data_IF_335706011576
#
_entry.id   IF_335706011576
#
_cell.length_a   1.000
_cell.length_b   1.000
_cell.length_c   1.000
_cell.angle_alpha   90.00
_cell.angle_beta   90.00
_cell.angle_gamma   90.00
#
_symmetry.space_group_name_H-M   'P 1'
#
loop_
_entity.id
_entity.type
_entity.pdbx_description
1 polymer ?
#
# COMPACT_ATOMS: atom_id res chain seq x y z
N UNK A 1 -33.91 -29.80 -25.07
CA UNK A 1 -33.79 -28.89 -24.76
C UNK A 1 -34.07 -29.25 -22.89
N UNK A 2 -32.69 -28.68 -22.40
CA UNK A 2 -32.02 -28.57 -21.61
C UNK A 2 -32.70 -27.67 -19.98
N UNK A 3 -33.50 -27.59 -18.95
CA UNK A 3 -33.90 -26.75 -18.18
C UNK A 3 -32.95 -26.30 -17.65
N UNK A 4 -32.72 -25.40 -17.44
CA UNK A 4 -31.31 -24.62 -16.52
C UNK A 4 -31.99 -23.89 -15.00
N UNK A 5 -31.08 -24.67 -14.32
CA UNK A 5 -31.72 -24.07 -13.02
C UNK A 5 -30.36 -23.07 -12.00
N UNK A 6 -31.35 -22.30 -11.66
CA UNK A 6 -30.22 -21.66 -10.67
C UNK A 6 -29.97 -21.90 -9.32
N UNK A 7 -28.13 -21.55 -9.14
CA UNK A 7 -28.48 -21.77 -7.70
C UNK A 7 -28.10 -20.52 -7.10
N UNK A 8 -28.26 -20.18 -5.84
CA UNK A 8 -28.86 -18.97 -4.84
C UNK A 8 -27.00 -18.63 -4.78
N UNK A 9 -27.15 -17.24 -4.40
CA UNK A 9 -25.59 -16.51 -4.11
C UNK A 9 -25.23 -16.92 -3.01
N UNK A 10 -23.86 -16.96 -3.08
CA UNK A 10 -22.72 -17.07 -1.89
C UNK A 10 -22.47 -15.50 -1.59
N UNK A 11 -22.23 -14.71 -0.69
CA UNK A 11 -21.87 -13.75 -0.46
C UNK A 11 -20.60 -13.38 -0.16
N UNK A 12 -19.98 -12.31 -0.95
CA UNK A 12 -18.34 -11.94 -1.51
C UNK A 12 -18.31 -10.95 -0.43
N UNK A 13 -17.60 -10.75 0.26
CA UNK A 13 -16.90 -10.26 1.17
C UNK A 13 -15.93 -8.77 0.44
N UNK A 14 -16.44 -7.61 0.13
CA UNK A 14 -16.13 -6.38 -0.27
C UNK A 14 -15.87 -5.32 0.72
N UNK A 15 -14.59 -4.97 0.80
CA UNK A 15 -14.17 -3.70 1.83
C UNK A 15 -15.53 -2.39 1.30
N UNK A 16 -15.61 -1.65 2.53
CA UNK A 16 -17.12 -0.58 1.86
C UNK A 16 -16.47 0.39 1.52
N UNK A 17 -17.24 1.00 0.84
CA UNK A 17 -16.67 2.30 0.02
C UNK A 17 -17.16 3.33 1.07
N UNK A 18 -17.40 5.23 0.68
CA UNK A 18 -17.63 5.51 1.91
C UNK A 18 -18.91 6.20 2.22
N UNK A 19 -19.82 5.25 1.18
CA UNK A 19 -21.46 5.44 1.96
C UNK A 19 -22.14 4.26 2.35
N UNK A 20 -20.67 3.75 3.00
CA UNK A 20 -20.90 2.02 3.93
C UNK A 20 -21.16 1.07 3.04
N UNK A 21 -21.26 -0.06 3.49
CA UNK A 21 -21.16 -1.52 3.14
C UNK A 21 -22.20 -1.85 2.35
N UNK A 22 -21.97 -2.08 1.00
CA UNK A 22 -23.20 -2.77 0.54
C UNK A 22 -22.90 -4.07 -0.78
N UNK A 23 -23.87 -5.13 -0.58
CA UNK A 23 -24.19 -6.41 -1.06
C UNK A 23 -23.92 -6.09 -2.36
N UNK A 24 -22.88 -6.54 -3.12
CA UNK A 24 -22.55 -6.39 -4.57
C UNK A 24 -22.87 -8.01 -5.06
N UNK A 25 -24.21 -8.55 -5.37
CA UNK A 25 -24.32 -10.13 -6.40
C UNK A 25 -24.01 -9.83 -7.01
N UNK A 26 -22.59 -10.42 -7.92
CA UNK A 26 -22.21 -10.63 -8.61
C UNK A 26 -22.69 -11.98 -9.87
N UNK A 27 -23.55 -11.81 -10.19
CA UNK A 27 -24.44 -13.02 -10.99
C UNK A 27 -22.74 -13.95 -11.59
N UNK A 28 -23.31 -15.48 -10.93
CA UNK A 28 -22.07 -16.56 -11.58
C UNK A 28 -22.76 -17.14 -12.25
N UNK A 29 -21.96 -17.07 -13.41
CA UNK A 29 -22.81 -18.60 -14.84
C UNK A 29 -22.03 -19.73 -14.09
N UNK A 30 -22.89 -20.67 -14.76
CA UNK A 30 -22.64 -22.46 -13.92
C UNK A 30 -20.92 -23.01 -14.74
N UNK A 31 -20.92 -22.30 -15.96
CA UNK A 31 -19.26 -22.37 -16.34
C UNK A 31 -18.45 -21.81 -15.62
N UNK A 32 -18.19 -20.50 -15.25
CA UNK A 32 -17.41 -19.95 -14.81
C UNK A 32 -16.80 -18.95 -15.87
N UNK A 33 -17.40 -18.82 -17.03
CA UNK A 33 -16.75 -17.99 -17.73
C UNK A 33 -17.13 -16.67 -17.83
N UNK A 34 -18.36 -16.51 -17.25
CA UNK A 34 -18.75 -14.50 -16.93
C UNK A 34 -17.25 -13.85 -16.31
N UNK A 35 -16.83 -13.05 -17.19
CA UNK A 35 -15.73 -12.05 -16.42
C UNK A 35 -16.37 -10.36 -16.16
N UNK A 36 -16.74 -10.47 -15.23
CA UNK A 36 -16.80 -8.92 -14.77
C UNK A 36 -15.94 -7.94 -14.91
N UNK A 37 -16.64 -6.77 -16.06
CA UNK A 37 -15.70 -5.58 -16.35
C UNK A 37 -15.68 -4.69 -16.19
N UNK A 38 -17.06 -4.72 -14.71
CA UNK A 38 -16.57 -3.25 -14.13
C UNK A 38 -15.95 -3.14 -12.75
N UNK A 39 -15.79 -4.56 -12.39
CA UNK A 39 -14.93 -5.06 -10.80
C UNK A 39 -15.04 -5.87 -11.22
N UNK A 40 -12.94 -6.32 -11.24
CA UNK A 40 -12.50 -7.66 -11.72
C UNK A 40 -12.70 -8.81 -10.30
N UNK A 41 -12.91 -9.98 -11.07
CA UNK A 41 -13.06 -11.46 -10.16
C UNK A 41 -12.11 -11.29 -9.39
N UNK A 42 -12.07 -11.39 -7.98
CA UNK A 42 -11.41 -11.22 -6.65
C UNK A 42 -10.51 -9.59 -6.78
N UNK A 43 -10.96 -8.60 -7.08
CA UNK A 43 -9.99 -7.30 -6.83
C UNK A 43 -10.46 -7.00 -5.61
N UNK A 44 -9.06 -7.68 -4.84
CA UNK A 44 -8.86 -7.03 -3.29
C UNK A 44 -7.81 -5.98 -3.24
N UNK A 45 -7.56 -5.17 -4.23
CA UNK A 45 -6.69 -4.39 -4.50
C UNK A 45 -7.91 -2.94 -3.81
N UNK A 46 -6.97 -2.20 -2.94
CA UNK A 46 -7.05 -1.19 -2.31
C UNK A 46 -7.26 -0.59 -3.71
N UNK A 47 -8.20 1.01 -3.67
CA UNK A 47 -8.03 1.71 -4.85
C UNK A 47 -6.77 2.60 -5.09
N UNK A 48 -6.13 2.88 -6.02
CA UNK A 48 -4.99 3.95 -6.51
C UNK A 48 -4.91 5.24 -5.36
N UNK A 49 -5.79 5.60 -5.19
CA UNK A 49 -5.98 6.85 -4.34
C UNK A 49 -5.90 6.51 -3.31
N UNK A 50 -6.11 5.29 -2.08
CA UNK A 50 -6.16 5.04 -1.38
C UNK A 50 -4.71 4.51 -0.82
N UNK A 51 -3.87 4.17 -1.78
CA UNK A 51 -2.48 3.90 -1.62
C UNK A 51 -1.48 5.17 -1.63
N UNK A 52 -2.31 5.98 -2.28
CA UNK A 52 -1.16 7.19 -2.35
C UNK A 52 -1.62 7.76 -1.27
N UNK A 53 -2.67 7.89 -0.37
CA UNK A 53 -2.85 8.56 1.02
C UNK A 53 -2.16 7.87 1.86
N UNK A 54 -2.06 6.29 2.06
CA UNK A 54 -1.16 5.45 3.00
C UNK A 54 0.40 5.94 2.95
N UNK A 55 0.81 6.56 1.40
CA UNK A 55 2.22 6.78 0.86
C UNK A 55 2.42 8.18 1.31
N UNK A 56 1.29 9.47 1.75
CA UNK A 56 1.34 10.61 2.41
C UNK A 56 1.30 10.39 3.83
N UNK A 57 0.72 9.66 4.08
CA UNK A 57 0.58 9.52 6.15
C UNK A 57 1.43 8.92 6.45
N UNK A 58 2.26 7.87 5.42
CA UNK A 58 3.82 7.63 6.20
C UNK A 58 4.75 8.36 5.81
N UNK A 59 4.84 9.34 4.75
CA UNK A 59 5.33 10.14 4.48
C UNK A 59 5.50 11.49 5.81
N UNK A 60 4.39 11.59 5.88
CA UNK A 60 3.84 12.51 7.21
C UNK A 60 4.93 11.91 8.87
N UNK A 61 5.34 10.87 9.06
CA UNK A 61 5.63 10.09 10.05
C UNK A 61 4.79 9.35 11.37
N UNK A 62 3.67 8.94 10.22
CA UNK A 62 2.33 8.79 11.02
C UNK A 62 3.01 6.74 11.18
N UNK A 63 2.38 6.25 12.52
CA UNK A 63 2.50 5.10 12.98
C UNK A 63 1.64 4.65 12.47
N UNK A 64 2.14 3.04 12.07
CA UNK A 64 0.90 2.07 10.91
C UNK A 64 -0.39 1.52 11.77
N UNK A 65 -0.35 1.90 12.67
CA UNK A 65 -1.63 2.05 13.60
C UNK A 65 -2.79 3.33 13.55
N UNK A 66 -1.79 4.08 13.33
CA UNK A 66 -2.63 5.91 13.43
C UNK A 66 -3.13 5.84 11.91
N UNK A 67 -2.27 5.16 10.91
CA UNK A 67 -2.21 5.50 9.61
C UNK A 67 -3.83 4.22 9.25
N UNK A 68 -3.38 2.91 9.81
CA UNK A 68 -5.12 2.10 9.72
C UNK A 68 -5.95 2.62 10.44
N UNK A 69 -5.94 3.45 11.38
CA UNK A 69 -7.02 4.37 12.66
C UNK A 69 -7.61 5.43 10.69
N UNK A 70 -6.73 5.59 11.00
CA UNK A 70 -7.29 7.26 9.43
C UNK A 70 -7.64 6.26 8.48
N UNK A 71 -7.56 5.77 7.66
CA UNK A 71 -7.64 4.80 6.48
C UNK A 71 -9.18 4.60 6.85
N UNK A 72 -9.31 4.03 8.06
CA UNK A 72 -11.02 3.18 8.40
C UNK A 72 -12.08 4.36 8.91
N UNK A 73 -11.27 5.54 9.36
CA UNK A 73 -12.23 6.85 9.72
C UNK A 73 -12.90 7.04 8.30
N UNK A 74 -11.82 7.73 6.97
CA UNK A 74 -12.13 8.11 5.85
C UNK A 74 -12.55 7.77 4.73
N UNK A 75 -12.10 6.39 4.58
CA UNK A 75 -12.73 5.67 3.84
C UNK A 75 -14.12 4.16 4.40
N UNK A 76 -13.85 3.96 5.62
CA UNK A 76 -14.84 3.17 5.93
C UNK A 76 -13.83 1.63 5.74
N UNK A 77 -12.26 1.59 5.69
CA UNK A 77 -11.45 0.32 4.88
C UNK A 77 -10.91 -0.13 6.12
N UNK A 78 -11.10 -1.29 6.51
CA UNK A 78 -9.66 -2.16 6.95
C UNK A 78 -8.68 -2.33 6.30
N UNK A 79 -7.31 -1.63 6.83
CA UNK A 79 -6.16 -1.92 6.43
C UNK A 79 -4.90 -2.68 7.85
N UNK A 80 -4.36 -3.83 7.22
CA UNK A 80 -3.36 -4.27 7.87
C UNK A 80 -2.04 -3.91 7.74
N UNK A 81 -1.31 -3.54 8.79
CA UNK A 81 0.38 -3.09 8.93
C UNK A 81 0.56 -3.91 7.49
N UNK A 82 0.43 -5.13 7.32
CA UNK A 82 1.24 -6.11 6.37
C UNK A 82 0.41 -4.85 4.77
N UNK A 83 -0.59 -5.05 4.50
CA UNK A 83 -1.03 -4.12 3.71
C UNK A 83 -0.42 -2.42 3.51
N UNK A 84 -0.16 -1.92 4.65
CA UNK A 84 0.62 -0.97 4.62
C UNK A 84 2.31 -0.65 4.43
N UNK A 85 2.78 -1.93 4.51
CA UNK A 85 4.49 -2.11 4.78
C UNK A 85 4.01 -2.69 3.15
N UNK A 86 3.01 -3.47 2.25
CA UNK A 86 3.12 -3.63 0.78
C UNK A 86 3.19 -2.77 0.07
N UNK A 87 2.35 -1.45 0.34
CA UNK A 87 2.73 -0.24 -0.40
C UNK A 87 3.20 0.26 -0.23
N UNK A 88 4.09 0.78 1.15
CA UNK A 88 5.32 1.54 0.73
C UNK A 88 6.70 1.02 0.46
N UNK A 89 6.47 -0.70 0.43
CA UNK A 89 7.53 -0.90 -0.21
C UNK A 89 7.60 -0.97 -1.72
N UNK A 90 6.57 -0.82 -2.51
CA UNK A 90 6.28 -0.37 -3.94
C UNK A 90 7.62 0.87 -4.55
N UNK A 91 7.94 1.72 -3.11
CA UNK A 91 8.72 3.28 -3.26
C UNK A 91 10.30 2.46 -3.64
N UNK A 92 10.30 1.25 -2.91
CA UNK A 92 11.82 0.75 -2.64
C UNK A 92 12.66 0.55 -4.42
N UNK A 93 11.78 0.21 -5.32
CA UNK A 93 12.55 0.45 -6.80
C UNK A 93 12.93 1.72 -7.13
N UNK A 94 11.90 2.85 -6.76
CA UNK A 94 12.01 3.98 -6.72
C UNK A 94 13.06 5.17 -6.33
N UNK A 95 13.34 4.42 -4.92
CA UNK A 95 14.65 4.93 -3.82
C UNK A 95 15.99 4.41 -4.64
N UNK A 96 16.17 3.50 -5.06
CA UNK A 96 16.83 2.40 -5.59
C UNK A 96 17.90 3.24 -6.94
N UNK A 97 16.50 3.68 -8.07
CA UNK A 97 16.85 4.28 -9.18
C UNK A 97 17.51 6.17 -8.39
N UNK A 98 16.77 6.42 -7.03
CA UNK A 98 16.92 7.79 -6.69
C UNK A 98 18.53 7.71 -6.27
N UNK A 99 18.81 7.02 -5.47
CA UNK A 99 19.82 6.80 -4.89
C UNK A 99 21.56 6.68 -6.25
N UNK A 100 20.97 5.89 -7.36
CA UNK A 100 22.11 5.68 -8.40
C UNK A 100 22.04 7.06 -9.29
N UNK A 101 21.03 8.21 -9.24
CA UNK A 101 21.09 9.38 -10.02
C UNK A 101 22.20 9.59 -10.26
N UNK A 102 22.88 10.24 -11.32
CA UNK A 102 24.00 10.69 -11.33
C UNK A 102 24.08 12.32 -10.39
N UNK A 103 25.50 12.78 -10.17
CA UNK A 103 25.34 14.03 -9.51
C UNK A 103 26.13 15.16 -10.43
N UNK A 104 26.28 16.17 -10.33
CA UNK A 104 26.72 17.79 -10.54
C UNK A 104 28.11 16.93 -10.41
N UNK A 105 29.26 17.36 -11.48
CA UNK A 105 30.67 17.08 -11.54
C UNK A 105 31.67 17.95 -10.31
N UNK A 106 31.01 18.84 -9.25
CA UNK A 106 31.32 19.86 -8.60
C UNK A 106 30.53 20.08 -7.78
N UNK A 107 30.90 20.01 -6.49
CA UNK A 107 30.08 20.34 -5.24
C UNK A 107 31.14 20.99 -3.93
N UNK A 108 31.02 22.60 -4.25
CA UNK A 108 31.99 23.05 -3.81
C UNK A 108 32.10 22.73 -2.11
N UNK A 109 30.44 22.71 -1.58
CA UNK A 109 30.61 22.43 -0.13
C UNK A 109 29.81 21.04 0.14
N UNK A 110 30.40 20.15 0.87
CA UNK A 110 29.36 18.83 1.24
C UNK A 110 29.58 18.59 3.33
N UNK A 111 28.54 18.06 3.57
CA UNK A 111 28.45 17.97 4.72
C UNK A 111 28.29 15.72 4.82
N UNK A 112 28.65 15.96 6.00
CA UNK A 112 28.29 14.06 6.75
C UNK A 112 27.88 14.33 7.94
N UNK A 113 26.52 14.31 7.84
CA UNK A 113 25.27 13.77 9.05
C UNK A 113 25.31 12.75 9.57
N UNK A 114 24.91 12.23 10.36
CA UNK A 114 24.80 10.54 10.64
C UNK A 114 24.07 10.84 12.04
N UNK A 115 22.52 10.32 12.11
CA UNK A 115 21.61 9.94 12.99
C UNK A 115 21.42 8.24 13.21
N UNK A 116 21.36 8.45 14.29
CA UNK A 116 21.54 6.70 15.40
C UNK A 116 19.95 6.57 15.53
N UNK A 117 19.68 5.22 15.11
CA UNK A 117 18.40 4.27 15.19
C UNK A 117 18.57 2.94 16.04
N UNK A 118 17.71 2.68 17.11
CA UNK A 118 17.55 1.46 16.92
C UNK A 118 17.18 1.09 16.07
N UNK A 119 17.45 -0.49 15.74
CA UNK A 119 17.14 -1.14 14.97
C UNK A 119 17.20 -2.47 15.12
N UNK A 120 16.21 -3.64 14.76
CA UNK A 120 16.33 -4.67 14.77
C UNK A 120 16.96 -5.69 13.51
N UNK A 121 17.86 -6.37 14.15
CA UNK A 121 18.64 -7.57 12.59
C UNK A 121 18.58 -8.96 14.05
N UNK A 122 18.42 -9.73 12.81
CA UNK A 122 18.49 -10.78 13.38
C UNK A 122 17.83 -11.04 14.54
N UNK A 123 16.76 -10.54 15.20
CA UNK A 123 16.19 -10.86 16.34
C UNK A 123 16.59 -9.90 17.89
N UNK A 124 17.89 -9.29 17.37
CA UNK A 124 18.09 -8.50 18.21
C UNK A 124 18.04 -6.64 17.89
N UNK A 125 18.08 -6.06 19.12
CA UNK A 125 17.86 -4.77 18.51
C UNK A 125 19.86 -4.34 18.86
N UNK A 126 19.86 -3.24 17.81
CA UNK A 126 21.15 -2.96 17.50
C UNK A 126 21.11 -1.44 16.95
N UNK A 127 21.99 -0.39 18.11
CA UNK A 127 22.32 0.88 17.48
C UNK A 127 23.00 0.91 16.48
N UNK A 128 22.41 1.33 15.44
CA UNK A 128 22.97 1.97 13.87
C UNK A 128 22.91 3.33 13.50
N UNK A 129 24.09 4.14 12.56
CA UNK A 129 23.70 5.11 11.99
C UNK A 129 23.39 5.45 10.43
N UNK A 130 22.44 5.82 10.41
CA UNK A 130 22.43 6.76 8.73
C UNK A 130 23.05 7.79 8.50
N UNK A 131 23.96 8.22 8.20
CA UNK A 131 24.58 8.88 7.40
C UNK A 131 23.76 9.56 5.97
N UNK A 132 23.67 10.83 5.85
CA UNK A 132 23.42 11.52 5.08
C UNK A 132 23.98 12.90 4.75
N UNK A 133 24.44 12.78 3.46
CA UNK A 133 25.20 13.93 2.35
C UNK A 133 24.64 14.84 1.52
N UNK A 134 23.91 15.84 2.22
CA UNK A 134 24.00 17.10 2.03
C UNK A 134 25.42 17.43 0.95
N UNK A 135 24.80 18.29 -0.44
CA UNK A 135 25.79 19.18 -0.78
C UNK A 135 25.35 20.16 -1.85
N UNK A 136 25.82 21.18 -1.58
CA UNK A 136 25.64 22.69 -2.65
C UNK A 136 25.87 22.53 -3.71
N UNK A 137 25.44 22.75 -4.68
CA UNK A 137 25.67 23.21 -6.29
C UNK A 137 25.81 24.50 -6.63
#
# INVERSE_FOLDING_TARGET
>A
MKRSGRNGPRPPALGAPPSGSFELNTPRDRAGTFEPQLIKKHQTYLSDEIERKILSLFGLGMAYQDIASHVAELYGLSVSNATISAVTDKLIPELKQWQQRPLGSHHPFLWLEAIHYKVKTDGRYEEKAVYTVPGLN
#
